data_IF_765624298547
#
_entry.id   IF_765624298547
#
_cell.length_a   1.000
_cell.length_b   1.000
_cell.length_c   1.000
_cell.angle_alpha   90.00
_cell.angle_beta   90.00
_cell.angle_gamma   90.00
#
_symmetry.space_group_name_H-M   'P 1'
#
loop_
_entity.id
_entity.type
_entity.pdbx_description
1 polymer ?
#
# COMPACT_ATOMS: atom_id res chain seq x y z
N UNK A 1 11.19 -16.97 18.40
CA UNK A 1 10.76 -15.79 19.51
C UNK A 1 10.78 -14.73 18.30
N UNK A 2 9.24 -14.24 18.60
CA UNK A 2 8.73 -13.29 17.64
C UNK A 2 9.09 -11.75 18.00
N UNK A 3 9.90 -10.94 17.48
CA UNK A 3 10.19 -9.31 17.15
C UNK A 3 9.31 -8.91 18.06
N UNK A 4 7.74 -9.31 18.02
CA UNK A 4 7.08 -8.36 19.07
C UNK A 4 6.50 -9.32 20.55
N UNK A 5 6.70 -8.15 21.02
CA UNK A 5 6.38 -8.60 22.31
C UNK A 5 4.56 -8.69 22.51
N UNK A 6 4.64 -9.78 23.91
CA UNK A 6 2.85 -10.18 23.72
C UNK A 6 2.07 -8.69 24.19
N UNK A 7 2.55 -8.38 25.18
CA UNK A 7 1.51 -7.00 25.57
C UNK A 7 1.69 -6.07 24.11
N UNK A 8 2.30 -5.84 22.83
CA UNK A 8 2.71 -4.79 22.16
C UNK A 8 1.63 -5.78 21.24
N UNK A 9 1.14 -7.20 21.13
CA UNK A 9 0.27 -7.71 20.22
C UNK A 9 -1.10 -7.26 20.64
N UNK A 10 -1.29 -8.05 22.16
CA UNK A 10 -2.47 -7.16 23.06
C UNK A 10 -3.19 -5.80 22.72
N UNK A 11 -2.38 -4.97 22.91
CA UNK A 11 -2.60 -3.78 22.48
C UNK A 11 -2.90 -3.33 20.94
N UNK A 12 -2.52 -3.91 20.35
CA UNK A 12 -2.77 -4.03 18.74
C UNK A 12 -4.09 -4.61 18.25
N UNK A 13 -4.72 -6.07 19.26
CA UNK A 13 -6.05 -6.46 19.12
C UNK A 13 -7.05 -5.95 19.55
N UNK A 14 -6.81 -5.05 20.93
CA UNK A 14 -7.47 -4.29 21.74
C UNK A 14 -8.12 -2.91 20.83
N UNK A 15 -7.14 -2.06 19.94
CA UNK A 15 -7.03 -1.15 19.52
C UNK A 15 -8.46 -1.40 17.80
N UNK A 16 -7.92 -2.81 17.16
CA UNK A 16 -8.39 -3.23 16.28
C UNK A 16 -10.18 -3.50 16.32
N UNK A 17 -9.73 -3.98 17.37
CA UNK A 17 -11.27 -4.95 18.56
C UNK A 17 -11.95 -3.29 18.82
N UNK A 18 -11.43 -2.36 19.27
CA UNK A 18 -12.58 -1.07 19.16
C UNK A 18 -12.83 -0.36 18.00
N UNK A 19 -12.27 -0.39 16.83
CA UNK A 19 -12.56 0.23 15.68
C UNK A 19 -13.70 -0.38 15.14
N UNK A 20 -14.49 -1.61 15.23
CA UNK A 20 -15.14 -1.97 15.03
C UNK A 20 -15.27 -2.41 13.14
N UNK A 21 -16.19 -3.36 12.99
CA UNK A 21 -16.35 -3.45 11.04
C UNK A 21 -15.91 -2.19 10.27
N UNK A 22 -16.45 -1.15 10.60
CA UNK A 22 -16.37 0.12 9.50
C UNK A 22 -15.55 0.64 9.74
N UNK A 23 -15.00 1.15 11.48
CA UNK A 23 -13.60 1.67 11.46
C UNK A 23 -12.19 0.55 10.63
N UNK A 24 -12.32 -0.41 10.51
CA UNK A 24 -11.26 -1.34 10.09
C UNK A 24 -11.55 -0.81 8.74
N UNK A 25 -12.45 -1.42 7.82
CA UNK A 25 -12.81 -0.89 6.71
C UNK A 25 -12.20 0.25 6.04
N UNK A 26 -12.16 1.41 6.77
CA UNK A 26 -11.52 2.50 7.11
C UNK A 26 -10.35 2.74 6.46
N UNK A 27 -9.92 1.96 8.01
CA UNK A 27 -8.54 1.95 8.37
C UNK A 27 -7.42 1.47 7.22
N UNK A 28 -8.02 -0.17 6.33
CA UNK A 28 -7.24 -0.52 5.52
C UNK A 28 -7.98 0.26 4.28
N UNK A 29 -8.47 0.96 3.83
CA UNK A 29 -8.52 2.19 2.91
C UNK A 29 -7.87 2.56 2.62
N UNK A 30 -7.14 3.55 3.86
CA UNK A 30 -6.15 4.47 4.47
C UNK A 30 -5.09 3.76 3.50
N UNK A 31 -4.57 2.74 4.91
CA UNK A 31 -3.26 1.80 4.48
C UNK A 31 -3.05 1.47 3.06
N UNK A 32 -4.14 1.54 2.25
CA UNK A 32 -4.05 0.83 1.12
C UNK A 32 -3.47 2.22 0.33
N UNK A 33 -4.04 3.36 0.41
CA UNK A 33 -4.09 4.55 -0.44
C UNK A 33 -2.36 5.00 0.67
N UNK A 34 -2.13 5.01 1.63
CA UNK A 34 -0.90 5.12 2.21
C UNK A 34 0.31 4.29 1.32
N UNK A 35 0.20 3.25 1.35
CA UNK A 35 1.44 1.70 0.85
C UNK A 35 0.79 2.09 -0.90
N UNK A 36 0.30 2.82 -1.24
CA UNK A 36 0.12 3.24 -3.11
C UNK A 36 0.88 4.40 -3.09
N UNK A 37 1.07 5.53 -2.18
CA UNK A 37 1.71 6.64 -2.43
C UNK A 37 3.35 6.38 -2.07
N UNK A 38 3.43 5.65 -0.80
CA UNK A 38 5.16 5.55 -1.25
C UNK A 38 5.79 4.82 -2.03
N UNK A 39 4.99 3.84 -2.27
CA UNK A 39 5.78 2.70 -3.36
C UNK A 39 5.40 3.49 -5.07
N UNK A 40 4.94 4.59 -5.20
CA UNK A 40 5.14 5.58 -6.42
C UNK A 40 6.13 6.21 -5.82
N UNK A 41 6.43 7.21 -4.75
CA UNK A 41 7.03 8.18 -4.04
C UNK A 41 8.68 7.54 -4.05
N UNK A 42 8.65 6.14 -4.10
CA UNK A 42 10.07 5.49 -3.43
C UNK A 42 10.46 5.12 -5.23
N UNK A 43 9.82 4.80 -6.08
CA UNK A 43 10.24 4.74 -7.91
C UNK A 43 10.52 5.81 -8.01
N UNK A 44 9.69 7.12 -7.68
CA UNK A 44 10.41 8.67 -8.10
C UNK A 44 11.63 8.92 -7.84
N UNK A 45 12.38 8.59 -6.62
CA UNK A 45 13.48 8.67 -5.70
C UNK A 45 13.80 7.81 -6.24
N UNK A 46 13.98 7.08 -6.43
CA UNK A 46 15.09 5.92 -7.30
C UNK A 46 15.35 5.48 -8.32
N UNK A 47 14.25 6.56 -9.31
CA UNK A 47 14.50 7.13 -10.85
C UNK A 47 13.63 8.26 -10.95
N UNK A 48 14.52 9.53 -10.91
CA UNK A 48 14.02 10.97 -10.81
C UNK A 48 13.69 11.45 -12.35
N UNK A 49 13.98 10.58 -13.50
CA UNK A 49 13.15 11.01 -14.32
C UNK A 49 12.10 10.45 -14.83
N UNK A 50 11.57 9.66 -13.92
CA UNK A 50 10.15 9.60 -14.35
C UNK A 50 9.09 10.30 -13.79
N UNK A 51 7.97 10.58 -14.42
CA UNK A 51 6.64 11.03 -13.98
C UNK A 51 6.25 10.23 -12.97
N UNK A 52 5.28 10.55 -12.40
CA UNK A 52 4.30 10.21 -11.68
C UNK A 52 3.69 8.83 -11.93
N UNK A 53 3.17 9.13 -13.73
CA UNK A 53 2.16 8.26 -14.20
C UNK A 53 3.02 7.15 -14.61
N UNK A 54 4.50 7.17 -14.64
CA UNK A 54 5.30 5.82 -14.94
C UNK A 54 6.03 5.35 -14.13
N UNK A 55 6.10 6.19 -13.23
CA UNK A 55 6.32 5.50 -11.38
C UNK A 55 5.30 4.87 -11.17
N UNK A 56 3.53 5.03 -11.28
CA UNK A 56 2.96 4.36 -10.96
C UNK A 56 2.66 3.19 -11.69
N UNK A 57 3.11 3.18 -13.02
CA UNK A 57 3.08 2.13 -14.47
C UNK A 57 4.41 1.02 -13.68
N UNK A 58 5.49 1.55 -13.38
CA UNK A 58 6.02 0.70 -12.56
C UNK A 58 5.44 -0.19 -11.60
N UNK A 59 5.40 0.59 -10.43
CA UNK A 59 4.56 0.12 -9.17
C UNK A 59 3.81 -0.93 -9.39
N UNK A 60 2.34 -0.87 -10.43
CA UNK A 60 1.45 -1.53 -10.78
C UNK A 60 2.32 -3.04 -11.75
N UNK A 61 3.18 -2.57 -12.96
CA UNK A 61 3.51 -3.94 -13.46
C UNK A 61 4.66 -5.06 -12.34
N UNK A 62 5.34 -4.50 -11.29
CA UNK A 62 6.16 -5.45 -9.94
C UNK A 62 4.75 -5.94 -9.31
N UNK A 63 3.58 -4.87 -8.98
CA UNK A 63 2.97 -5.62 -7.83
C UNK A 63 1.97 -6.52 -8.51
N UNK A 64 1.28 -6.48 -10.01
CA UNK A 64 0.21 -7.19 -10.78
C UNK A 64 1.03 -8.41 -11.66
N UNK A 65 2.39 -8.21 -12.21
CA UNK A 65 2.80 -8.58 -13.30
C UNK A 65 2.73 -7.95 -14.58
N UNK A 66 3.13 -8.30 -15.31
CA UNK A 66 2.74 -7.88 -16.83
C UNK A 66 1.51 -7.70 -17.51
N UNK A 67 1.18 -8.99 -16.77
CA UNK A 67 0.01 -9.69 -17.90
C UNK A 67 -0.90 -8.64 -17.36
N UNK A 68 -1.22 -8.66 -16.12
CA UNK A 68 -2.33 -7.37 -15.57
C UNK A 68 -2.58 -6.67 -15.92
N UNK A 69 -1.09 -5.85 -15.52
CA UNK A 69 -0.62 -4.49 -16.00
C UNK A 69 -1.02 -4.00 -17.39
N UNK A 70 -0.86 -4.89 -18.56
CA UNK A 70 -0.72 -4.13 -19.83
C UNK A 70 -2.42 -3.96 -19.98
N UNK A 71 -3.26 -4.79 -19.25
CA UNK A 71 -4.62 -4.37 -18.91
C UNK A 71 -5.27 -3.25 -18.19
N UNK A 72 -4.54 -2.94 -17.83
CA UNK A 72 -4.63 -1.55 -16.72
C UNK A 72 -5.27 -0.28 -17.88
N UNK A 73 -6.06 -0.15 -17.84
CA UNK A 73 -6.79 1.19 -18.90
C UNK A 73 -5.37 2.37 -18.28
N UNK A 74 -5.05 2.61 -19.17
CA UNK A 74 -4.60 4.46 -19.49
C UNK A 74 -5.59 5.17 -19.15
N UNK A 75 -5.33 6.03 -17.90
CA UNK A 75 -6.37 8.06 -18.08
C UNK A 75 -5.73 8.24 -18.76
N UNK A 76 -6.42 9.02 -19.99
CA UNK A 76 -6.34 10.13 -20.34
C UNK A 76 -6.47 11.23 -19.24
#
# INVERSE_FOLDING_TARGET
MLDTDDRARAAQLAAIRRLGPSGRLRLAAEMSEDARRIAIEGERRRHPDLSEIEAREVVVRRLWGTELATRVPRHR
#
